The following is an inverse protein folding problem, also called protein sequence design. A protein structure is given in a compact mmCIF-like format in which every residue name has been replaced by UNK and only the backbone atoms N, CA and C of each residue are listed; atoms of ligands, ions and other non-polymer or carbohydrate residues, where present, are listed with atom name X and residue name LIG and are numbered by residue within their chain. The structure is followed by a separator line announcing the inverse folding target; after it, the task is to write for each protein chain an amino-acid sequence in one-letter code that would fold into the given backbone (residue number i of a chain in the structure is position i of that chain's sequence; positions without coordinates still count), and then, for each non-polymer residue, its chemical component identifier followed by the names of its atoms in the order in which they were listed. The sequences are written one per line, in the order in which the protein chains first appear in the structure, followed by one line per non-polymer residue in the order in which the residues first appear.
data_IF_062134748939
#
_entry.id   IF_062134748939
#
_cell.length_a   1.000
_cell.length_b   1.000
_cell.length_c   1.000
_cell.angle_alpha   90.00
_cell.angle_beta   90.00
_cell.angle_gamma   90.00
#
_symmetry.space_group_name_H-M   'P 1'
#
loop_
_entity.id
_entity.type
_entity.pdbx_description
1 polymer ?
#
# COMPACT_ATOMS: atom_id res chain seq x y z
N UNK A 1 14.45 -11.00 -3.29
CA UNK A 1 14.03 -10.66 -4.69
C UNK A 1 13.29 -9.08 -4.50
N UNK A 2 13.89 -8.07 -5.34
CA UNK A 2 13.57 -6.87 -5.50
C UNK A 2 12.61 -6.72 -7.09
N UNK A 3 11.64 -6.11 -6.78
CA UNK A 3 10.86 -5.58 -8.07
C UNK A 3 10.47 -4.27 -7.91
N UNK A 4 10.38 -3.63 -8.95
CA UNK A 4 10.29 -2.36 -9.08
C UNK A 4 9.04 -2.56 -10.20
N UNK A 5 8.21 -1.40 -10.03
CA UNK A 5 7.28 -1.33 -10.45
C UNK A 5 7.29 0.00 -11.92
N UNK A 6 7.24 0.51 -12.94
CA UNK A 6 7.32 1.18 -13.81
C UNK A 6 6.87 2.87 -13.11
N UNK A 7 7.53 3.60 -12.94
CA UNK A 7 6.99 4.98 -12.34
C UNK A 7 4.96 5.40 -12.43
N UNK A 8 4.68 5.56 -11.97
CA UNK A 8 2.99 6.04 -11.67
C UNK A 8 2.64 7.00 -11.63
N UNK A 9 1.63 7.31 -12.78
CA UNK A 9 1.53 8.99 -12.69
C UNK A 9 0.14 8.68 -12.47
N UNK A 10 -0.31 9.92 -10.96
CA UNK A 10 -1.62 9.66 -10.75
C UNK A 10 -1.40 11.41 -10.62
N UNK A 11 -2.90 11.80 -10.21
CA UNK A 11 -3.54 13.30 -9.67
C UNK A 11 -2.62 13.40 -8.04
N UNK A 12 -2.72 14.38 -7.43
CA UNK A 12 -2.82 14.06 -5.66
C UNK A 12 -3.98 13.77 -5.29
N UNK A 13 -5.20 14.14 -5.71
CA UNK A 13 -6.44 13.33 -5.61
C UNK A 13 -6.56 12.09 -5.43
N UNK A 14 -5.58 11.55 -6.40
CA UNK A 14 -6.06 9.63 -6.69
C UNK A 14 -4.94 9.31 -6.26
N UNK A 15 -4.05 10.04 -5.35
CA UNK A 15 -2.40 9.09 -4.77
C UNK A 15 -2.97 7.93 -3.36
N UNK A 16 -3.95 8.36 -3.08
CA UNK A 16 -4.90 7.26 -1.99
C UNK A 16 -5.16 6.23 -2.50
N UNK A 17 -5.91 6.50 -3.62
CA UNK A 17 -6.68 5.10 -4.44
C UNK A 17 -5.79 4.24 -4.73
N UNK A 18 -5.05 4.80 -5.39
CA UNK A 18 -3.77 4.33 -6.23
C UNK A 18 -3.12 3.39 -5.11
N UNK A 19 -2.36 3.90 -4.00
CA UNK A 19 -1.44 3.36 -3.23
C UNK A 19 -2.17 2.62 -2.11
N UNK A 20 -3.36 3.03 -1.72
CA UNK A 20 -4.00 1.22 -1.29
C UNK A 20 -4.55 0.55 -2.14
N UNK A 21 -4.95 0.43 -3.23
CA UNK A 21 -5.12 -0.81 -3.99
C UNK A 21 -3.98 -1.57 -4.15
N UNK A 22 -2.58 -0.63 -4.48
CA UNK A 22 -1.30 -1.45 -4.75
C UNK A 22 -0.80 -2.29 -3.71
N UNK A 23 -1.05 -1.57 -2.44
CA UNK A 23 -0.60 -1.89 -1.05
C UNK A 23 -1.37 -3.24 -0.65
N UNK A 24 -2.56 -3.24 -0.64
CA UNK A 24 -3.44 -4.27 -0.15
C UNK A 24 -3.08 -5.02 -1.01
N UNK A 25 -3.01 -5.11 -2.41
CA UNK A 25 -2.64 -6.17 -3.50
C UNK A 25 -1.88 -6.98 -3.20
N UNK A 26 -0.53 -6.14 -3.04
CA UNK A 26 0.71 -6.78 -2.79
C UNK A 26 1.09 -7.45 -1.54
N UNK A 27 0.23 -6.63 -0.37
CA UNK A 27 0.17 -7.70 1.53
C UNK A 27 -0.89 -8.54 0.94
N UNK A 28 -1.96 -8.86 0.13
CA UNK A 28 -2.71 -10.05 0.44
C UNK A 28 -1.78 -11.05 -0.63
N UNK A 29 -1.13 -10.99 -1.58
CA UNK A 29 -0.45 -11.30 -2.81
C UNK A 29 0.52 -12.72 -1.97
N UNK A 30 1.14 -12.29 -0.34
CA UNK A 30 1.76 -12.33 0.46
C UNK A 30 1.54 -12.42 1.23
N UNK A 31 0.42 -12.82 2.08
CA UNK A 31 0.03 -12.41 3.31
C UNK A 31 0.32 -14.46 3.42
N UNK A 32 1.22 -14.44 5.21
CA UNK A 32 0.95 -15.97 5.33
C UNK A 32 0.51 -16.13 5.83
N UNK A 33 -1.00 -16.07 6.23
CA UNK A 33 -1.70 -16.50 6.95
C UNK A 33 -3.32 -16.25 6.59
N UNK A 34 -4.15 -16.18 7.58
CA UNK A 34 -5.77 -16.38 7.47
C UNK A 34 -5.80 -14.46 7.49
N UNK A 35 -5.87 -14.33 6.11
CA UNK A 35 -6.69 -12.67 5.86
C UNK A 35 -7.81 -13.14 5.82
N UNK A 36 -8.56 -11.91 5.84
CA UNK A 36 -10.38 -11.90 5.79
C UNK A 36 -10.77 -10.63 4.53
N UNK A 37 -10.53 -10.95 3.66
CA UNK A 37 -10.34 -10.27 2.04
C UNK A 37 -11.52 -9.72 2.42
N UNK A 38 -11.76 -8.53 1.84
CA UNK A 38 -12.75 -7.41 1.74
C UNK A 38 -12.59 -6.92 0.53
N UNK A 39 -13.74 -6.81 -0.59
CA UNK A 39 -13.66 -6.16 -1.74
C UNK A 39 -13.70 -4.71 -1.65
N UNK A 40 -13.16 -4.05 -2.32
CA UNK A 40 -12.91 -2.44 -1.91
C UNK A 40 -12.48 -1.84 -3.43
N UNK A 41 -13.11 -0.67 -3.27
CA UNK A 41 -13.23 -0.27 -5.08
C UNK A 41 -12.52 1.01 -4.84
N UNK A 42 -12.26 1.67 -5.60
CA UNK A 42 -11.05 3.33 -5.58
C UNK A 42 -12.55 3.97 -6.37
N UNK A 43 -12.46 5.18 -5.64
CA UNK A 43 -13.58 5.98 -6.06
C UNK A 43 -13.11 7.02 -7.03
N UNK A 44 -11.93 7.52 -7.30
CA UNK A 44 -11.54 7.87 -8.22
C UNK A 44 -10.67 7.49 -9.14
N UNK A 45 -10.79 6.22 -9.33
CA UNK A 45 -9.79 5.34 -10.07
C UNK A 45 -11.08 4.21 -10.55
N UNK A 46 -11.04 3.20 -12.00
CA UNK A 46 -12.34 2.84 -12.25
C UNK A 46 -11.61 0.94 -11.74
N UNK A 47 -11.36 0.84 -10.71
CA UNK A 47 -10.66 -0.18 -10.64
C UNK A 47 -10.77 -0.78 -8.76
N UNK A 48 -10.92 -2.29 -9.12
CA UNK A 48 -11.32 -3.24 -7.94
C UNK A 48 -10.52 -3.83 -7.48
N UNK A 49 -9.95 -3.95 -6.08
CA UNK A 49 -8.91 -4.32 -5.49
C UNK A 49 -9.30 -5.18 -4.55
N UNK A 50 -8.90 -6.31 -4.08
CA UNK A 50 -8.88 -7.05 -2.69
C UNK A 50 -8.10 -6.15 -1.56
N UNK A 51 -9.01 -5.69 -0.21
CA UNK A 51 -8.48 -5.44 0.77
C UNK A 51 -7.94 -6.97 1.72
N UNK A 52 -6.54 -6.82 2.64
CA UNK A 52 -6.33 -7.88 3.48
C UNK A 52 -7.09 -7.98 4.36
N UNK A 53 -7.92 -6.88 4.74
CA UNK A 53 -9.03 -6.81 6.03
C UNK A 53 -8.32 -7.29 7.43
N UNK A 54 -6.84 -6.87 7.48
CA UNK A 54 -5.98 -7.20 9.11
C UNK A 54 -6.11 -5.68 9.21
N UNK A 55 -6.68 -5.25 10.18
CA UNK A 55 -6.53 -3.58 10.63
C UNK A 55 -5.24 -3.05 11.16
N UNK A 56 -4.05 -4.06 11.61
CA UNK A 56 -2.93 -3.29 11.77
C UNK A 56 -1.72 -3.34 10.14
N UNK A 57 -2.53 -4.19 9.26
CA UNK A 57 -1.75 -4.20 7.86
C UNK A 57 -2.62 -2.76 7.53
N UNK A 58 -4.29 -2.06 7.69
CA UNK A 58 -4.82 -1.35 7.16
C UNK A 58 -4.47 0.27 8.17
N UNK A 59 -4.11 -0.11 9.20
CA UNK A 59 -3.49 1.24 9.62
C UNK A 59 -2.25 1.91 9.70
N UNK A 60 -1.30 0.75 9.21
CA UNK A 60 -0.48 1.26 8.33
C UNK A 60 -0.02 2.11 7.31
N UNK A 61 -0.80 0.94 6.40
CA UNK A 61 -1.00 1.84 5.12
C UNK A 61 -1.58 2.91 4.96
N UNK A 62 -2.49 2.98 5.74
CA UNK A 62 -3.24 4.73 5.60
C UNK A 62 -2.17 5.49 6.65
N UNK A 63 -1.56 5.18 7.29
CA UNK A 63 -0.15 6.08 8.17
C UNK A 63 0.52 6.39 7.42
N UNK A 64 0.93 5.51 6.17
CA UNK A 64 2.19 5.39 5.18
C UNK A 64 1.80 6.28 4.02
N UNK A 65 0.28 6.36 3.69
CA UNK A 65 -0.49 6.99 2.78
C UNK A 65 -0.32 8.27 3.23
N UNK A 66 -1.24 8.66 4.31
CA UNK A 66 -1.33 10.19 4.88
C UNK A 66 0.39 10.90 5.19
N UNK A 67 1.47 10.17 5.08
CA UNK A 67 2.48 10.44 5.28
C UNK A 67 3.13 11.28 3.97
N UNK A 68 2.65 10.54 3.00
CA UNK A 68 3.10 10.90 1.07
C UNK A 68 2.34 11.74 1.09
N UNK A 69 1.00 11.66 1.48
CA UNK A 69 0.17 13.13 0.90
C UNK A 69 0.17 14.36 1.57
N UNK A 70 0.53 14.22 2.94
CA UNK A 70 1.08 15.43 3.51
C UNK A 70 2.25 15.97 2.96
N UNK A 71 3.57 15.13 2.76
CA UNK A 71 4.68 15.34 2.09
C UNK A 71 4.56 15.96 0.64
N UNK A 72 3.71 15.50 -0.05
CA UNK A 72 3.37 16.13 -1.62
C UNK A 72 2.55 17.17 -1.47
N UNK A 73 1.13 17.32 -0.50
CA UNK A 73 1.23 18.71 -0.26
C UNK A 73 1.46 20.03 0.11
N UNK A 74 2.80 20.22 0.61
CA UNK A 74 4.04 20.53 1.38
C UNK A 74 4.73 21.47 0.24
N UNK A 75 5.19 20.02 -0.53
CA UNK A 75 6.55 20.20 -2.33
C UNK A 75 5.72 20.92 -3.29
N UNK A 76 4.09 20.94 -3.29
CA UNK A 76 3.30 21.40 -4.77
C UNK A 76 3.42 19.12 -5.16
N UNK A 77 3.43 18.68 -5.03
CA UNK A 77 4.13 17.59 -5.50
C UNK A 77 5.37 16.71 -6.11
N UNK A 78 5.50 16.23 -6.53
CA UNK A 78 7.26 15.36 -7.14
C UNK A 78 6.99 14.15 -7.05
N UNK A 79 8.51 13.56 -7.19
CA UNK A 79 8.28 12.00 -7.65
C UNK A 79 8.57 11.60 -6.01
N UNK A 80 8.55 10.32 -5.90
CA UNK A 80 8.72 9.76 -4.55
C UNK A 80 8.26 8.51 -4.79
N UNK A 81 9.47 7.33 -4.16
CA UNK A 81 9.38 6.02 -4.30
C UNK A 81 8.57 5.40 -3.04
N UNK A 82 8.30 4.20 -3.12
CA UNK A 82 6.95 3.59 -1.85
C UNK A 82 7.61 2.31 -1.98
N UNK A 83 8.28 1.33 -0.95
CA UNK A 83 9.19 0.50 -0.72
C UNK A 83 8.20 -0.40 0.32
N UNK A 84 7.63 -1.79 -0.33
CA UNK A 84 7.39 -2.67 0.56
C UNK A 84 8.70 -3.58 0.88
N UNK A 85 8.49 -4.29 2.08
CA UNK A 85 9.50 -4.99 2.30
C UNK A 85 8.75 -6.24 3.23
N UNK A 86 9.28 -7.20 2.69
CA UNK A 86 9.23 -8.49 3.86
C UNK A 86 10.03 -9.27 4.43
N UNK A 87 9.79 -9.96 5.94
CA UNK A 87 11.02 -10.08 6.79
C UNK A 87 10.74 -11.37 7.50
N UNK A 88 11.50 -12.04 7.60
CA UNK A 88 11.35 -13.44 8.38
C UNK A 88 11.66 -12.74 10.11
N UNK A 89 10.99 -13.28 10.71
CA UNK A 89 11.65 -13.02 12.05
C UNK A 89 12.54 -14.01 12.50
N UNK A 90 13.90 -13.75 13.07
CA UNK A 90 14.50 -15.12 13.37
C UNK A 90 14.17 -15.64 14.44
N UNK A 91 14.20 -16.71 14.41
CA UNK A 91 13.62 -17.69 15.57
C UNK A 91 14.70 -17.58 16.55
N UNK A 92 14.20 -17.51 18.46
CA UNK A 92 14.88 -17.40 18.96
C UNK A 92 15.53 -18.91 18.78
N UNK A 93 16.49 -18.88 19.19
CA UNK A 93 17.50 -20.57 19.29
C UNK A 93 17.18 -21.16 20.77
N UNK A 94 16.85 -22.28 21.03
CA UNK A 94 16.41 -23.20 21.98
C UNK A 94 17.68 -22.64 23.27
#
# INVERSE_FOLDING_TARGET
EVFALPPLRCELSQVRDVLSALLHTIVFARALGCCAPRDARCERVDVHYVACGDGAVDGKIEEKINALVRWALKTGGGEADVAVSFYERERDKP
#
